data_IF_768255272834
#
_entry.id   IF_768255272834
#
_cell.length_a   1.000
_cell.length_b   1.000
_cell.length_c   1.000
_cell.angle_alpha   90.00
_cell.angle_beta   90.00
_cell.angle_gamma   90.00
#
_symmetry.space_group_name_H-M   'P 1'
#
loop_
_entity.id
_entity.type
_entity.pdbx_description
1 polymer ?
#
# COMPACT_ATOMS: atom_id res chain seq x y z
N UNK A 1 30.55 45.45 30.79
CA UNK A 1 29.80 45.33 29.52
C UNK A 1 29.11 43.59 30.51
N UNK A 2 27.75 44.36 30.41
CA UNK A 2 26.63 43.17 30.76
C UNK A 2 27.23 41.95 29.19
N UNK A 3 27.36 41.13 29.46
CA UNK A 3 27.20 39.81 27.99
C UNK A 3 25.91 39.25 28.60
N UNK A 4 25.10 39.77 27.49
CA UNK A 4 23.68 39.22 27.62
C UNK A 4 23.92 37.61 26.73
N UNK A 5 23.39 37.27 27.95
CA UNK A 5 23.31 35.47 27.53
C UNK A 5 22.64 35.62 26.48
N UNK A 6 22.69 34.87 25.04
CA UNK A 6 22.00 34.98 23.79
C UNK A 6 20.75 33.56 24.18
N UNK A 7 19.64 34.00 24.81
CA UNK A 7 18.73 32.79 24.87
C UNK A 7 18.11 32.02 24.08
N UNK A 8 18.75 30.81 23.68
CA UNK A 8 18.77 29.88 22.94
C UNK A 8 17.39 29.53 22.60
N UNK A 9 16.70 29.93 21.36
CA UNK A 9 15.72 29.59 21.32
C UNK A 9 15.53 28.85 20.16
N UNK A 10 14.21 27.54 20.30
CA UNK A 10 14.29 26.69 19.25
C UNK A 10 12.67 26.53 19.00
N UNK A 11 12.66 26.48 17.28
CA UNK A 11 11.17 26.25 16.90
C UNK A 11 11.33 24.30 16.38
N UNK A 12 10.09 24.45 17.10
CA UNK A 12 9.78 23.15 16.86
C UNK A 12 8.59 22.74 15.92
N UNK A 13 8.41 22.43 14.72
CA UNK A 13 7.44 22.42 13.67
C UNK A 13 6.84 20.76 13.66
N UNK A 14 5.55 20.51 13.74
CA UNK A 14 4.95 19.46 13.27
C UNK A 14 4.49 19.44 12.59
N UNK A 15 3.79 18.59 11.56
CA UNK A 15 3.14 18.95 10.11
C UNK A 15 2.20 17.30 9.93
N UNK A 16 1.04 17.44 9.84
CA UNK A 16 0.30 15.65 9.54
C UNK A 16 -0.95 16.38 8.44
N UNK A 17 -1.15 15.06 7.87
CA UNK A 17 -2.35 15.30 6.81
C UNK A 17 -2.62 14.05 6.97
N UNK A 18 -3.84 14.29 7.20
CA UNK A 18 -5.31 12.63 6.78
C UNK A 18 -5.84 13.21 5.47
N UNK A 19 -7.14 11.91 4.86
CA UNK A 19 -7.81 12.17 3.94
C UNK A 19 -8.84 13.60 3.89
N UNK A 20 -9.02 13.84 5.23
CA UNK A 20 -10.12 15.23 5.41
C UNK A 20 -9.58 16.29 6.08
N UNK A 21 -8.26 16.53 6.51
CA UNK A 21 -7.63 18.27 6.36
C UNK A 21 -6.47 17.57 6.58
N UNK A 22 -5.12 18.79 6.58
CA UNK A 22 -4.21 18.79 6.77
C UNK A 22 -3.71 19.91 7.86
N UNK A 23 -2.57 19.74 8.81
CA UNK A 23 -2.23 20.63 9.64
C UNK A 23 -0.49 20.78 9.63
N UNK A 24 -0.53 22.03 10.89
CA UNK A 24 0.98 21.98 10.88
C UNK A 24 0.88 22.58 12.52
N UNK A 25 1.63 22.41 13.77
CA UNK A 25 1.65 23.04 14.76
C UNK A 25 3.19 23.59 14.98
N UNK A 26 3.55 24.73 15.44
CA UNK A 26 4.62 25.33 15.85
C UNK A 26 4.94 25.51 17.42
N UNK A 27 5.83 25.06 17.99
CA UNK A 27 5.92 25.02 19.21
C UNK A 27 7.68 25.90 19.26
N UNK A 28 7.51 26.32 20.62
CA UNK A 28 8.80 27.21 20.77
C UNK A 28 9.55 26.62 22.04
N UNK A 29 10.94 26.43 22.13
CA UNK A 29 11.60 25.82 22.80
C UNK A 29 12.29 27.13 23.68
N UNK A 30 12.05 27.49 24.64
CA UNK A 30 13.40 28.48 25.62
C UNK A 30 13.55 27.51 27.30
N UNK A 31 14.74 27.25 27.22
CA UNK A 31 15.02 26.35 27.80
C UNK A 31 14.56 25.58 28.52
N UNK A 32 14.06 25.08 29.33
CA UNK A 32 13.08 24.03 29.95
C UNK A 32 11.54 24.15 29.44
N UNK A 33 11.26 24.88 29.21
CA UNK A 33 9.68 25.67 28.45
C UNK A 33 9.75 25.10 27.22
N UNK A 34 8.02 24.74 27.23
CA UNK A 34 7.90 24.41 26.09
C UNK A 34 5.98 24.86 25.78
N UNK A 35 6.20 26.04 24.31
CA UNK A 35 5.06 26.06 24.24
C UNK A 35 4.35 26.60 22.88
N UNK A 36 2.47 26.09 22.80
CA UNK A 36 2.63 26.09 21.21
C UNK A 36 2.56 27.89 21.08
N UNK A 37 3.38 28.15 19.91
CA UNK A 37 3.42 29.39 18.77
C UNK A 37 1.91 29.51 18.52
N UNK A 38 1.95 28.75 17.31
CA UNK A 38 1.01 28.81 16.22
C UNK A 38 0.31 27.34 16.16
N UNK A 39 -0.84 27.13 15.52
CA UNK A 39 -1.54 26.17 14.96
C UNK A 39 -2.33 26.40 13.89
N UNK A 40 -2.22 25.54 12.45
CA UNK A 40 -2.90 25.80 11.96
C UNK A 40 -3.42 24.53 11.23
N UNK A 41 -4.86 24.78 10.51
CA UNK A 41 -5.44 23.58 9.95
C UNK A 41 -6.17 23.83 8.51
N UNK A 42 -5.97 23.14 7.74
CA UNK A 42 -6.83 23.42 6.10
C UNK A 42 -7.82 22.32 5.30
N UNK A 43 -8.94 22.07 5.59
CA UNK A 43 -9.73 21.16 5.29
C UNK A 43 -9.48 20.79 3.47
N UNK A 44 -9.62 19.39 3.47
CA UNK A 44 -8.93 18.37 2.25
C UNK A 44 -10.64 18.99 0.96
N UNK A 45 -10.29 19.71 0.10
CA UNK A 45 -11.40 20.22 -1.11
C UNK A 45 -11.92 18.61 -1.13
N UNK A 46 -13.56 19.09 -1.29
CA UNK A 46 -14.24 17.73 -1.46
C UNK A 46 -14.39 17.62 -3.27
N UNK A 47 -13.78 18.82 -3.84
CA UNK A 47 -13.62 18.60 -5.15
C UNK A 47 -12.40 18.62 -5.53
N UNK A 48 -11.82 17.59 -6.70
CA UNK A 48 -9.97 17.80 -6.96
C UNK A 48 -9.26 17.24 -5.67
N UNK A 49 -9.79 15.99 -5.00
CA UNK A 49 -9.42 15.66 -3.67
C UNK A 49 -7.90 14.84 -3.96
N UNK A 50 -6.78 15.68 -3.37
CA UNK A 50 -4.94 15.10 -3.51
C UNK A 50 -5.28 13.64 -2.40
N UNK A 51 -4.24 13.18 -3.27
CA UNK A 51 -3.82 11.95 -2.43
C UNK A 51 -3.28 12.65 -1.49
N UNK A 52 -2.66 11.26 -0.24
CA UNK A 52 -2.14 11.29 0.64
C UNK A 52 -0.70 11.80 1.05
N UNK A 53 -0.18 11.65 0.37
CA UNK A 53 1.12 12.68 0.04
C UNK A 53 1.43 13.71 -0.38
N UNK A 54 0.69 13.67 -1.13
CA UNK A 54 0.19 15.39 -1.65
C UNK A 54 -0.53 15.98 -0.54
N UNK A 55 -0.99 15.69 0.13
CA UNK A 55 -1.30 16.41 1.23
C UNK A 55 -0.57 16.85 2.49
N UNK A 56 0.58 15.37 2.41
CA UNK A 56 1.79 15.27 3.43
C UNK A 56 2.79 16.61 2.95
N UNK A 57 2.80 16.66 2.14
CA UNK A 57 3.31 17.62 1.34
C UNK A 57 3.12 19.41 1.71
N UNK A 58 1.91 19.01 1.01
CA UNK A 58 0.87 20.23 1.26
C UNK A 58 0.62 20.77 3.15
N UNK A 59 0.88 19.76 4.08
CA UNK A 59 0.91 19.77 5.22
C UNK A 59 2.65 20.37 5.60
N UNK A 60 3.98 20.13 5.25
CA UNK A 60 5.41 20.12 4.79
C UNK A 60 5.03 22.12 5.05
N UNK A 61 4.67 22.21 3.27
CA UNK A 61 4.48 23.84 2.98
C UNK A 61 3.83 25.02 3.98
N UNK A 62 2.09 23.87 4.25
CA UNK A 62 1.68 24.84 5.55
C UNK A 62 2.69 25.06 6.55
N UNK A 63 3.20 23.77 7.23
CA UNK A 63 4.38 24.22 8.01
C UNK A 63 5.55 25.36 8.01
N UNK A 64 6.14 25.24 6.94
CA UNK A 64 6.96 25.80 6.30
C UNK A 64 6.52 27.69 6.20
N UNK A 65 5.23 27.64 5.84
CA UNK A 65 4.93 29.20 5.28
C UNK A 65 4.66 30.01 7.02
N UNK A 66 4.52 28.71 8.01
CA UNK A 66 3.98 29.15 9.35
C UNK A 66 5.32 29.66 10.40
N UNK A 67 6.35 28.53 10.35
CA UNK A 67 7.58 29.07 10.56
C UNK A 67 8.03 30.13 9.99
N UNK A 68 7.91 30.04 8.69
CA UNK A 68 8.91 31.67 8.23
C UNK A 68 8.18 32.73 8.38
N UNK A 69 6.78 33.10 9.19
CA UNK A 69 6.42 34.01 9.96
C UNK A 69 6.69 34.25 11.29
N UNK A 70 6.76 33.30 11.69
CA UNK A 70 7.59 33.12 13.13
C UNK A 70 8.65 33.48 13.30
N UNK A 71 9.73 33.32 12.37
CA UNK A 71 10.93 33.66 12.38
C UNK A 71 10.75 35.31 11.94
N UNK A 72 10.35 35.49 10.88
CA UNK A 72 10.15 37.18 10.62
C UNK A 72 9.63 37.76 11.44
N UNK A 73 8.69 36.98 12.39
CA UNK A 73 8.01 38.10 13.47
C UNK A 73 8.99 38.27 14.91
N UNK A 74 9.73 36.83 15.28
CA UNK A 74 10.34 37.39 16.16
C UNK A 74 12.19 37.76 16.30
N UNK A 75 12.48 38.32 15.03
CA UNK A 75 13.76 38.70 14.47
C UNK A 75 14.82 38.14 14.91
N UNK A 76 14.76 36.43 15.64
CA UNK A 76 16.04 36.23 16.49
C UNK A 76 16.14 34.49 15.81
N UNK A 77 17.76 34.36 15.33
CA UNK A 77 18.15 33.26 14.90
C UNK A 77 17.60 31.71 15.41
N UNK A 78 16.65 31.49 15.05
CA UNK A 78 16.01 30.13 16.07
C UNK A 78 16.18 28.84 14.86
N UNK A 79 16.81 27.90 15.79
CA UNK A 79 16.77 26.65 15.26
C UNK A 79 15.70 26.04 15.08
N UNK A 80 15.47 25.32 14.07
CA UNK A 80 14.46 24.80 13.50
C UNK A 80 14.11 23.21 13.00
N UNK A 81 13.93 22.68 13.71
CA UNK A 81 13.60 21.48 13.87
C UNK A 81 12.05 20.96 13.08
N UNK A 82 11.93 20.25 11.94
CA UNK A 82 10.77 20.38 11.25
C UNK A 82 9.88 18.50 11.26
N UNK A 83 9.00 18.29 11.83
CA UNK A 83 8.61 16.90 11.68
C UNK A 83 7.78 16.16 10.94
N UNK A 84 8.51 15.46 9.71
CA UNK A 84 7.97 15.22 8.44
C UNK A 84 8.16 13.92 7.87
N UNK A 85 7.49 12.91 7.10
CA UNK A 85 7.14 12.22 6.35
C UNK A 85 8.32 12.38 5.24
N UNK A 86 9.04 11.11 4.97
CA UNK A 86 10.75 11.24 4.65
C UNK A 86 10.98 12.08 2.79
N UNK A 87 10.37 13.08 2.22
CA UNK A 87 10.48 13.33 1.16
C UNK A 87 11.07 15.10 0.89
N UNK A 88 11.13 15.41 1.48
CA UNK A 88 11.89 17.25 1.34
C UNK A 88 13.61 16.98 0.88
N UNK A 89 14.07 15.88 1.39
CA UNK A 89 15.81 16.03 1.05
C UNK A 89 15.77 15.59 -1.09
N UNK A 90 14.83 14.86 -0.90
CA UNK A 90 14.92 14.57 -3.01
C UNK A 90 14.73 15.22 -3.80
N UNK A 91 15.21 16.22 -4.26
CA UNK A 91 14.96 16.96 -5.62
C UNK A 91 14.89 16.49 -6.90
N UNK A 92 14.80 15.59 -7.09
CA UNK A 92 14.59 14.30 -8.51
C UNK A 92 13.17 14.05 -9.01
N UNK A 93 11.99 14.45 -8.17
CA UNK A 93 10.72 14.50 -8.60
C UNK A 93 10.54 14.73 -9.92
N UNK A 94 9.82 14.02 -10.88
CA UNK A 94 9.22 14.41 -12.42
C UNK A 94 8.08 15.00 -11.97
N UNK A 95 7.35 15.49 -10.78
CA UNK A 95 5.86 15.75 -10.84
C UNK A 95 6.07 17.47 -10.29
N UNK A 96 6.02 18.00 -11.28
CA UNK A 96 5.74 19.71 -11.21
C UNK A 96 5.34 20.18 -9.61
N UNK A 97 4.25 19.51 -9.57
CA UNK A 97 3.89 19.72 -8.26
C UNK A 97 4.52 19.91 -7.17
N UNK A 98 4.94 18.50 -7.15
CA UNK A 98 6.08 18.11 -5.80
C UNK A 98 7.32 18.61 -6.13
N UNK A 99 7.72 19.42 -6.95
CA UNK A 99 9.12 19.98 -7.58
C UNK A 99 8.65 21.44 -7.18
N UNK A 100 7.40 21.82 -7.45
CA UNK A 100 7.34 23.44 -6.93
C UNK A 100 6.85 23.51 -5.53
N UNK A 101 6.46 22.41 -4.93
CA UNK A 101 6.36 22.40 -3.39
C UNK A 101 7.68 22.12 -2.72
N UNK A 102 8.40 21.39 -3.15
CA UNK A 102 9.71 20.92 -2.45
C UNK A 102 10.47 22.48 -2.50
N UNK A 103 10.88 22.91 -3.66
CA UNK A 103 11.40 24.30 -3.93
C UNK A 103 10.70 25.18 -3.28
N UNK A 104 9.52 25.64 -2.93
CA UNK A 104 8.60 26.46 -1.90
C UNK A 104 9.45 26.37 -0.21
N UNK A 105 9.40 25.20 -0.32
CA UNK A 105 9.83 24.57 1.20
C UNK A 105 11.34 25.12 1.43
N UNK A 106 11.87 24.69 0.44
CA UNK A 106 13.84 25.41 0.83
C UNK A 106 14.01 26.38 0.61
N UNK A 107 13.14 27.35 -0.14
CA UNK A 107 13.17 28.53 0.00
C UNK A 107 12.51 29.23 1.09
N UNK A 108 11.41 29.06 1.93
CA UNK A 108 11.21 29.48 2.93
C UNK A 108 11.74 29.20 4.25
N UNK A 109 12.33 27.98 4.41
CA UNK A 109 12.86 27.65 5.75
C UNK A 109 14.25 27.15 5.05
N UNK A 110 15.32 27.39 4.75
CA UNK A 110 16.60 27.06 4.03
C UNK A 110 17.65 26.45 4.94
N UNK A 111 17.38 26.54 6.60
CA UNK A 111 18.29 26.76 7.51
C UNK A 111 17.67 25.58 8.08
N UNK A 112 16.43 24.60 8.07
CA UNK A 112 15.71 23.71 8.76
C UNK A 112 16.18 22.27 8.20
N UNK A 113 16.53 21.41 9.85
CA UNK A 113 16.46 20.19 9.77
C UNK A 113 15.55 19.32 10.13
N UNK A 114 15.25 18.75 8.83
CA UNK A 114 13.99 17.60 8.29
C UNK A 114 13.97 16.75 9.03
N UNK A 115 13.66 15.87 10.25
CA UNK A 115 13.37 14.59 10.95
C UNK A 115 12.04 14.05 10.52
N UNK A 116 12.20 12.85 10.68
CA UNK A 116 10.77 11.47 10.42
C UNK A 116 10.37 11.26 12.34
N UNK A 117 9.61 11.52 12.55
CA UNK A 117 8.76 10.97 14.14
C UNK A 117 7.60 10.13 13.66
N UNK A 118 7.64 9.01 14.13
CA UNK A 118 6.46 8.16 14.63
C UNK A 118 5.37 8.78 14.62
N UNK A 119 4.28 8.34 13.98
CA UNK A 119 2.98 8.78 13.71
C UNK A 119 2.10 9.09 14.95
N UNK A 120 2.23 8.56 16.31
CA UNK A 120 1.76 7.93 16.94
C UNK A 120 2.60 9.35 18.65
N UNK A 121 3.64 9.84 17.76
CA UNK A 121 3.86 11.13 18.19
C UNK A 121 4.00 12.30 17.55
N UNK A 122 3.23 12.21 16.68
CA UNK A 122 3.08 13.64 15.74
C UNK A 122 1.64 14.39 16.36
N UNK A 123 2.18 15.85 17.32
CA UNK A 123 1.11 16.01 17.25
C UNK A 123 0.04 16.62 16.07
N UNK A 124 0.28 16.78 15.56
CA UNK A 124 0.15 17.80 14.17
C UNK A 124 -1.20 16.76 13.81
N UNK A 125 -1.09 15.81 13.86
CA UNK A 125 -2.19 14.30 13.53
C UNK A 125 -4.11 14.68 14.41
N UNK A 126 -3.48 15.21 15.38
CA UNK A 126 -4.95 15.85 16.54
C UNK A 126 -5.57 16.57 15.58
N UNK A 127 -4.57 17.80 15.46
CA UNK A 127 -5.46 18.69 14.18
C UNK A 127 -5.46 18.29 12.85
N UNK A 128 -5.10 17.35 12.27
CA UNK A 128 -5.08 16.13 11.25
C UNK A 128 -6.31 15.65 10.99
N UNK A 129 -6.83 15.17 12.26
CA UNK A 129 -7.99 14.28 12.06
C UNK A 129 -9.40 14.86 12.65
N UNK A 130 -9.36 16.05 13.28
CA UNK A 130 -10.12 16.42 14.09
C UNK A 130 -10.17 16.04 15.10
N UNK A 131 -10.80 17.03 16.36
CA UNK A 131 -10.93 16.99 17.54
C UNK A 131 -12.15 18.02 18.05
N UNK A 132 -12.92 17.40 19.29
CA UNK A 132 -13.95 18.29 20.16
C UNK A 132 -13.57 19.17 20.83
N UNK A 133 -13.76 20.52 20.58
CA UNK A 133 -12.96 21.55 21.91
C UNK A 133 -12.94 20.81 23.19
N UNK A 134 -13.86 20.03 23.70
CA UNK A 134 -13.85 19.60 24.92
C UNK A 134 -12.84 18.61 25.11
N UNK A 135 -12.92 17.27 23.99
CA UNK A 135 -11.44 16.57 24.26
C UNK A 135 -10.23 17.69 24.29
N UNK A 136 -10.08 18.43 23.42
CA UNK A 136 -8.43 19.15 23.32
C UNK A 136 -8.48 20.32 24.15
N UNK A 137 -9.42 20.44 25.36
CA UNK A 137 -9.02 20.91 26.25
C UNK A 137 -8.63 19.89 27.44
N UNK A 138 -8.64 18.36 27.03
CA UNK A 138 -7.77 18.02 28.34
C UNK A 138 -6.77 17.15 27.48
N UNK A 139 -6.18 17.34 25.94
CA UNK A 139 -5.29 16.62 25.50
C UNK A 139 -4.05 17.44 26.04
N UNK A 140 -3.34 16.81 27.00
CA UNK A 140 -1.95 17.27 27.69
C UNK A 140 -0.78 17.47 26.89
N UNK A 141 -0.87 16.41 25.92
CA UNK A 141 0.15 16.49 24.48
C UNK A 141 0.11 17.49 23.97
N UNK A 142 -0.79 18.37 23.27
CA UNK A 142 -0.77 19.11 22.56
C UNK A 142 -0.74 20.45 23.41
N UNK A 143 -0.50 20.62 24.69
CA UNK A 143 -0.72 21.91 25.07
C UNK A 143 0.74 22.46 25.46
N UNK A 144 1.13 21.12 26.17
CA UNK A 144 2.64 21.07 26.46
C UNK A 144 3.85 20.51 25.78
N UNK A 145 3.02 19.79 24.27
CA UNK A 145 4.28 18.78 23.77
C UNK A 145 4.60 17.72 24.24
N UNK A 146 5.42 16.87 23.72
CA UNK A 146 6.10 15.47 23.51
C UNK A 146 7.18 15.84 25.20
N UNK A 147 6.97 14.81 25.73
CA UNK A 147 8.13 14.90 26.85
C UNK A 147 9.69 14.88 26.62
N UNK A 148 10.11 14.12 25.54
CA UNK A 148 11.41 13.97 24.78
C UNK A 148 11.85 15.20 24.56
N UNK A 149 11.23 16.33 23.82
CA UNK A 149 11.23 17.67 23.24
C UNK A 149 12.00 18.01 24.79
N UNK A 150 11.61 18.00 25.92
CA UNK A 150 12.32 18.60 26.89
C UNK A 150 13.60 17.98 27.36
N UNK A 151 14.12 16.93 27.28
CA UNK A 151 15.41 16.44 26.75
C UNK A 151 15.96 16.81 25.89
N UNK A 152 17.46 16.50 26.16
CA UNK A 152 18.70 16.90 24.99
C UNK A 152 18.18 16.25 23.49
N UNK A 153 18.83 16.90 22.72
CA UNK A 153 18.46 16.65 20.96
C UNK A 153 19.28 14.97 20.74
N UNK A 154 20.28 14.54 21.07
CA UNK A 154 20.62 13.02 21.52
C UNK A 154 19.36 12.21 22.31
N UNK A 155 18.89 12.58 22.74
CA UNK A 155 17.04 11.54 23.33
C UNK A 155 16.25 11.92 22.29
N UNK A 156 16.35 12.65 21.59
CA UNK A 156 14.89 13.02 20.60
C UNK A 156 14.83 11.79 19.70
N UNK A 157 13.70 11.35 19.21
CA UNK A 157 13.10 10.11 18.37
C UNK A 157 14.67 10.55 17.53
N UNK A 158 15.97 9.54 17.21
CA UNK A 158 16.50 9.52 16.13
C UNK A 158 16.10 9.30 14.82
N UNK A 159 16.07 9.38 13.73
CA UNK A 159 16.06 9.31 12.40
C UNK A 159 16.55 7.78 12.45
N UNK A 160 15.79 7.20 12.69
CA UNK A 160 16.39 5.71 11.88
C UNK A 160 16.10 5.88 10.21
N UNK A 161 18.10 5.70 10.24
CA UNK A 161 17.89 6.28 8.37
C UNK A 161 17.68 5.09 7.64
N UNK A 162 16.57 3.99 7.89
CA UNK A 162 15.30 3.94 6.94
C UNK A 162 15.75 5.18 5.86
N UNK A 163 16.03 5.31 5.18
CA UNK A 163 16.29 5.90 3.93
C UNK A 163 14.59 5.08 3.76
N UNK A 164 13.43 5.56 3.78
CA UNK A 164 12.51 5.30 3.67
C UNK A 164 12.45 5.39 1.81
N UNK A 165 12.90 4.53 1.56
CA UNK A 165 12.59 4.27 -0.16
C UNK A 165 10.82 4.49 -0.35
N UNK A 166 10.46 5.81 -0.16
CA UNK A 166 9.41 6.44 0.00
C UNK A 166 9.52 6.17 -1.82
N UNK A 167 8.27 5.19 -1.82
CA UNK A 167 7.99 5.18 -3.46
C UNK A 167 7.46 6.27 -3.74
N UNK A 168 8.11 7.05 -4.01
CA UNK A 168 7.36 7.35 -5.79
C UNK A 168 8.08 6.30 -6.56
N UNK A 169 6.35 5.26 -6.52
CA UNK A 169 6.80 4.41 -7.59
C UNK A 169 7.08 5.25 -8.94
N UNK A 170 7.65 5.90 -9.39
CA UNK A 170 8.72 5.15 -10.65
C UNK A 170 8.74 3.97 -10.21
N UNK A 171 8.11 3.48 -10.56
CA UNK A 171 8.03 1.79 -10.23
C UNK A 171 9.70 1.54 -10.80
N UNK A 172 10.51 0.63 -10.06
CA UNK A 172 11.70 0.87 -10.24
C UNK A 172 11.20 -0.66 -11.35
N UNK A 173 11.63 0.00 -12.40
CA UNK A 173 11.19 -0.86 -13.59
C UNK A 173 11.62 -2.49 -13.64
N UNK A 174 10.92 -3.33 -12.83
CA UNK A 174 11.07 -4.54 -12.87
C UNK A 174 11.36 -5.34 -13.72
N UNK A 175 13.22 -5.41 -13.44
CA UNK A 175 13.69 -6.18 -14.46
C UNK A 175 12.71 -7.61 -15.02
N UNK A 176 12.96 -7.40 -16.64
CA UNK A 176 11.73 -7.97 -16.90
C UNK A 176 11.50 -9.86 -17.15
N UNK A 177 12.94 -9.79 -16.20
CA UNK A 177 13.47 -11.47 -15.88
C UNK A 177 13.68 -11.72 -14.38
N UNK A 178 13.02 -10.94 -13.67
CA UNK A 178 13.51 -11.06 -11.77
C UNK A 178 13.02 -12.87 -11.84
N UNK A 179 13.97 -13.46 -10.79
CA UNK A 179 13.59 -14.67 -10.63
C UNK A 179 12.34 -15.14 -9.55
N UNK A 180 11.81 -14.18 -8.65
CA UNK A 180 10.45 -14.20 -8.13
C UNK A 180 9.43 -13.85 -8.81
N UNK A 181 9.24 -13.14 -9.93
CA UNK A 181 8.33 -13.04 -11.05
C UNK A 181 8.14 -15.03 -11.70
N UNK A 182 9.10 -15.36 -11.99
CA UNK A 182 8.06 -17.37 -11.99
C UNK A 182 8.20 -17.63 -10.78
N UNK A 183 7.91 -17.11 -9.48
CA UNK A 183 7.38 -18.11 -8.56
C UNK A 183 6.15 -18.28 -8.46
N UNK A 184 5.41 -17.28 -9.05
CA UNK A 184 4.15 -17.02 -9.37
C UNK A 184 3.47 -18.56 -9.79
N UNK A 185 4.07 -18.97 -10.78
CA UNK A 185 3.85 -19.78 -11.69
C UNK A 185 4.23 -21.38 -11.01
N UNK A 186 5.07 -21.51 -10.54
CA UNK A 186 5.69 -22.24 -9.73
C UNK A 186 4.83 -22.90 -8.74
N UNK A 187 4.01 -22.36 -8.25
CA UNK A 187 3.24 -22.76 -6.80
C UNK A 187 1.66 -23.04 -7.17
N UNK A 188 1.30 -23.76 -6.22
CA UNK A 188 -0.52 -24.33 -6.63
C UNK A 188 -1.23 -23.73 -5.36
N UNK A 189 -0.50 -22.95 -4.18
CA UNK A 189 -0.95 -22.34 -3.32
C UNK A 189 -1.00 -21.16 -3.14
N UNK A 190 -1.97 -20.09 -2.54
CA UNK A 190 -1.63 -18.98 -2.41
C UNK A 190 -1.15 -18.48 -1.26
N UNK A 191 -1.57 -19.05 -0.10
CA UNK A 191 -1.36 -19.29 0.91
C UNK A 191 0.58 -19.14 1.28
N UNK A 192 0.61 -20.07 0.55
CA UNK A 192 2.07 -21.09 0.51
C UNK A 192 3.01 -19.82 -0.07
N UNK A 193 2.25 -19.30 -1.02
CA UNK A 193 3.22 -17.92 -2.23
C UNK A 193 3.53 -16.84 -1.21
N UNK A 194 2.21 -16.64 -0.49
CA UNK A 194 2.41 -15.37 0.46
C UNK A 194 3.73 -15.58 1.52
N UNK A 195 3.91 -16.69 2.53
CA UNK A 195 4.55 -17.01 3.25
C UNK A 195 5.88 -17.19 2.59
N UNK A 196 6.23 -17.89 1.27
CA UNK A 196 7.80 -17.56 0.32
C UNK A 196 7.77 -16.45 0.44
N UNK A 197 7.14 -15.28 -0.29
CA UNK A 197 7.57 -14.28 -0.30
C UNK A 197 7.50 -13.31 0.96
N UNK A 198 7.22 -13.52 1.58
CA UNK A 198 7.36 -12.87 3.31
C UNK A 198 8.64 -13.24 3.90
N UNK A 199 9.17 -14.52 3.83
CA UNK A 199 10.38 -15.38 4.08
C UNK A 199 12.00 -14.51 3.17
N UNK A 200 11.31 -14.44 1.68
CA UNK A 200 12.21 -13.37 0.98
C UNK A 200 12.26 -12.21 1.46
N UNK A 201 10.86 -11.50 1.62
CA UNK A 201 11.38 -10.30 2.02
C UNK A 201 11.84 -10.08 3.69
N UNK A 202 11.56 -10.58 4.51
CA UNK A 202 12.40 -10.58 5.71
C UNK A 202 13.74 -11.21 5.23
N UNK A 203 14.36 -11.76 4.46
CA UNK A 203 15.59 -12.46 4.43
C UNK A 203 16.44 -10.86 3.92
N UNK A 204 15.50 -10.24 2.68
CA UNK A 204 16.45 -9.03 1.99
C UNK A 204 16.33 -7.94 3.68
N UNK A 205 15.22 -7.94 4.18
CA UNK A 205 15.69 -6.87 5.39
C UNK A 205 16.33 -7.14 6.45
N UNK A 206 16.51 -8.57 6.81
CA UNK A 206 17.46 -8.30 7.34
C UNK A 206 18.85 -8.30 7.15
N UNK A 207 19.20 -8.55 5.39
CA UNK A 207 20.44 -7.80 4.91
C UNK A 207 20.73 -6.56 4.81
N UNK A 208 19.41 -5.85 5.10
CA UNK A 208 19.48 -4.39 4.95
C UNK A 208 19.67 -3.56 6.44
N UNK A 209 20.08 -4.38 7.44
CA UNK A 209 20.04 -3.97 9.36
C UNK A 209 19.07 -4.16 10.00
N UNK A 210 19.54 -5.42 10.94
CA UNK A 210 19.14 -5.33 12.37
C UNK A 210 17.88 -4.91 12.53
N UNK A 211 16.48 -5.32 12.25
CA UNK A 211 15.23 -6.34 12.50
C UNK A 211 15.40 -7.30 13.63
N UNK A 212 15.14 -7.03 14.95
CA UNK A 212 14.51 -8.69 15.76
C UNK A 212 13.28 -9.02 14.88
N UNK A 213 13.60 -9.86 14.78
CA UNK A 213 12.03 -10.89 14.05
C UNK A 213 11.69 -12.34 14.71
N UNK A 214 10.21 -12.26 14.92
CA UNK A 214 9.95 -13.49 15.56
C UNK A 214 9.97 -14.58 14.82
N UNK A 215 10.26 -15.94 15.02
CA UNK A 215 10.15 -17.05 15.09
C UNK A 215 9.34 -17.52 13.91
N UNK A 216 8.00 -16.84 14.09
CA UNK A 216 6.65 -16.70 12.87
C UNK A 216 6.74 -15.98 12.12
N UNK A 217 5.92 -15.57 10.81
CA UNK A 217 5.63 -14.67 10.23
C UNK A 217 4.39 -13.92 10.65
N UNK A 218 4.55 -12.53 11.08
CA UNK A 218 4.07 -11.48 11.07
C UNK A 218 2.37 -11.25 10.81
N UNK A 219 1.37 -10.84 11.06
CA UNK A 219 0.43 -10.29 9.90
C UNK A 219 1.09 -9.26 8.56
N UNK A 220 1.72 -8.72 9.50
CA UNK A 220 2.16 -7.16 8.78
C UNK A 220 3.26 -8.16 7.54
N UNK A 221 3.68 -8.80 7.68
CA UNK A 221 4.96 -9.62 6.90
C UNK A 221 3.82 -10.06 5.86
N UNK A 222 3.11 -10.74 6.26
CA UNK A 222 1.87 -11.75 5.36
C UNK A 222 1.55 -10.47 4.47
N UNK A 223 1.12 -9.58 4.99
CA UNK A 223 0.49 -8.62 4.16
C UNK A 223 1.36 -8.04 3.24
N UNK A 224 1.94 -7.54 3.53
CA UNK A 224 3.72 -6.98 2.75
C UNK A 224 3.54 -7.82 1.59
N UNK A 225 3.62 -9.62 1.88
CA UNK A 225 4.70 -10.02 0.73
C UNK A 225 3.39 -10.46 -0.31
N UNK A 226 1.56 -10.27 0.40
CA UNK A 226 0.70 -10.70 -0.63
C UNK A 226 0.46 -8.94 -1.24
N UNK A 227 0.89 -7.99 -0.78
CA UNK A 227 0.49 -6.54 -2.00
C UNK A 227 2.01 -6.78 -2.76
N UNK A 228 3.40 -7.00 -2.24
CA UNK A 228 4.24 -7.04 -3.55
C UNK A 228 3.91 -8.20 -4.60
N UNK A 229 3.56 -9.22 -4.34
CA UNK A 229 2.93 -10.02 -5.35
C UNK A 229 2.05 -9.67 -5.95
N UNK A 230 1.16 -8.92 -5.97
CA UNK A 230 0.21 -8.04 -6.62
C UNK A 230 1.02 -7.28 -7.61
N UNK A 231 1.42 -6.45 -6.79
CA UNK A 231 2.63 -5.00 -7.48
C UNK A 231 3.17 -5.55 -8.67
N UNK A 232 4.01 -6.93 -8.43
CA UNK A 232 4.48 -7.48 -9.41
C UNK A 232 3.81 -8.17 -10.61
N UNK A 233 2.84 -8.89 -10.33
CA UNK A 233 1.63 -9.27 -11.05
C UNK A 233 1.41 -7.79 -11.73
N UNK A 234 0.65 -7.02 -11.61
CA UNK A 234 0.25 -5.86 -12.29
C UNK A 234 1.26 -5.34 -12.98
N UNK A 235 2.66 -5.03 -12.61
CA UNK A 235 3.99 -5.13 -13.07
C UNK A 235 3.85 -5.34 -14.68
N UNK A 236 3.68 -6.81 -14.89
CA UNK A 236 3.67 -7.85 -15.62
C UNK A 236 2.93 -7.69 -17.16
N UNK A 237 1.48 -7.50 -16.38
CA UNK A 237 0.39 -7.38 -17.23
C UNK A 237 -0.19 -6.18 -17.42
N UNK A 238 0.22 -5.04 -16.74
CA UNK A 238 -0.63 -3.90 -17.32
C UNK A 238 0.68 -2.59 -17.06
N UNK A 239 1.71 -3.24 -17.87
CA UNK A 239 3.21 -2.00 -18.24
C UNK A 239 2.38 -0.51 -18.56
N UNK A 240 1.79 -0.95 -19.89
CA UNK A 240 1.73 0.42 -20.71
C UNK A 240 0.59 1.15 -19.99
N UNK A 241 -0.60 0.31 -19.01
CA UNK A 241 -1.64 1.46 -18.49
C UNK A 241 -1.16 2.10 -16.74
N UNK A 242 0.12 1.63 -16.18
CA UNK A 242 0.51 1.95 -15.17
C UNK A 242 1.58 2.96 -15.60
N UNK A 243 2.56 2.39 -16.94
CA UNK A 243 3.27 3.95 -17.18
C UNK A 243 2.16 5.46 -17.39
N UNK A 244 0.98 4.59 -18.52
CA UNK A 244 0.26 6.22 -18.34
C UNK A 244 -0.69 6.70 -17.31
N UNK A 245 -1.01 6.01 -16.38
CA UNK A 245 -1.79 6.74 -15.33
C UNK A 245 -0.76 7.07 -14.12
N UNK A 246 0.75 6.68 -14.32
CA UNK A 246 2.10 7.72 -13.61
C UNK A 246 2.16 8.75 -14.22
N UNK A 247 2.12 9.07 -16.03
CA UNK A 247 2.03 10.03 -16.32
C UNK A 247 0.91 10.86 -16.42
N UNK A 248 -0.27 10.89 -15.47
CA UNK A 248 -1.57 11.66 -15.50
C UNK A 248 -2.14 11.60 -16.68
N UNK A 249 -1.74 10.72 -17.85
CA UNK A 249 -2.45 10.51 -19.12
C UNK A 249 -3.78 9.64 -19.17
N UNK A 250 -4.76 10.19 -19.83
CA UNK A 250 -5.95 9.37 -19.72
C UNK A 250 -5.93 7.86 -20.57
N UNK A 251 -6.50 7.18 -19.84
CA UNK A 251 -6.32 5.41 -20.58
C UNK A 251 -7.36 5.61 -21.64
N UNK A 252 -6.77 5.86 -23.41
CA UNK A 252 -7.62 5.70 -24.27
C UNK A 252 -8.77 4.92 -24.42
N UNK A 253 -9.87 5.54 -24.37
CA UNK A 253 -11.20 4.94 -24.61
C UNK A 253 -11.21 2.76 -24.53
N UNK A 254 -10.09 2.07 -25.92
CA UNK A 254 -9.79 0.74 -25.67
C UNK A 254 -9.65 0.22 -24.91
N UNK A 255 -8.81 0.57 -23.85
CA UNK A 255 -8.48 -0.23 -22.61
C UNK A 255 -9.60 -0.83 -21.87
N UNK A 256 -9.40 -2.62 -21.66
CA UNK A 256 -10.87 -2.98 -20.81
C UNK A 256 -10.42 -2.55 -19.70
N UNK A 257 -9.49 -1.99 -19.19
CA UNK A 257 -9.35 -1.19 -17.96
C UNK A 257 -9.87 0.23 -17.07
N UNK A 258 -10.44 0.82 -18.65
CA UNK A 258 -10.71 2.32 -18.88
C UNK A 258 -12.60 2.20 -17.93
N UNK A 259 -12.84 1.54 -18.24
CA UNK A 259 -14.27 1.18 -17.75
C UNK A 259 -14.20 1.20 -15.98
N UNK A 260 -13.36 0.51 -15.58
CA UNK A 260 -12.49 0.16 -14.01
C UNK A 260 -12.64 1.42 -13.41
N UNK A 261 -12.27 2.71 -13.77
CA UNK A 261 -11.73 3.62 -12.93
C UNK A 261 -10.36 3.92 -12.52
N UNK A 262 -9.76 2.82 -12.90
CA UNK A 262 -8.48 2.55 -12.28
C UNK A 262 -7.71 3.52 -11.81
N UNK A 263 -7.43 3.01 -10.44
CA UNK A 263 -6.09 4.61 -9.87
C UNK A 263 -5.01 3.48 -9.32
N UNK A 264 -3.74 4.27 -8.86
CA UNK A 264 -2.64 3.82 -8.43
C UNK A 264 -2.94 4.07 -6.65
N UNK A 265 -2.89 3.52 -5.88
CA UNK A 265 -2.92 3.87 -3.91
C UNK A 265 -1.82 4.08 -3.52
N UNK A 266 -1.44 4.71 -2.37
CA UNK A 266 -0.34 4.91 -1.09
C UNK A 266 0.34 4.00 -1.53
N UNK A 267 -0.18 2.52 -1.70
CA UNK A 267 0.64 1.28 -1.64
C UNK A 267 1.39 0.63 -2.64
N UNK A 268 1.19 1.54 -3.99
CA UNK A 268 1.86 1.49 -5.54
C UNK A 268 0.78 0.44 -5.87
N UNK A 269 -0.53 -0.32 -5.51
CA UNK A 269 -1.07 -1.06 -6.18
C UNK A 269 -2.77 -0.36 -7.00
N UNK A 270 -2.39 -1.21 -8.42
CA UNK A 270 -3.24 -0.33 -8.83
C UNK A 270 -5.00 -1.36 -9.06
N UNK A 271 -5.68 -0.25 -8.41
CA UNK A 271 -7.07 -1.02 -7.72
C UNK A 271 -8.34 -0.44 -8.26
N UNK A 272 -9.02 -0.56 -8.50
CA UNK A 272 -10.72 -0.19 -8.72
C UNK A 272 -11.15 0.78 -8.47
N UNK A 273 -11.38 1.69 -8.78
CA UNK A 273 -12.24 2.95 -8.53
C UNK A 273 -13.62 2.58 -8.45
N UNK A 274 -14.55 3.71 -8.04
CA UNK A 274 -15.93 3.40 -8.42
C UNK A 274 -17.13 3.86 -7.31
N UNK A 275 -18.25 3.33 -7.65
CA UNK A 275 -19.29 4.15 -6.76
C UNK A 275 -19.13 4.18 -4.99
N UNK A 276 -18.19 2.39 -5.00
CA UNK A 276 -18.53 2.43 -2.91
C UNK A 276 -17.46 3.50 -2.39
N UNK A 277 -17.13 4.70 -3.09
CA UNK A 277 -16.09 5.42 -2.37
C UNK A 277 -16.63 6.16 -0.86
N UNK A 278 -17.97 6.22 -1.18
CA UNK A 278 -18.90 6.61 -0.10
C UNK A 278 -19.34 5.80 1.18
N UNK A 279 -19.16 3.93 0.86
CA UNK A 279 -19.81 3.24 1.51
C UNK A 279 -19.17 3.26 2.96
N UNK A 280 -19.45 2.76 4.16
CA UNK A 280 -18.69 2.35 5.01
C UNK A 280 -18.30 0.77 5.74
N UNK A 281 -17.02 1.05 4.30
CA UNK A 281 -16.84 -0.60 4.34
C UNK A 281 -15.46 -0.48 4.39
N UNK A 282 -14.34 -1.53 4.50
CA UNK A 282 -13.27 -1.69 4.22
C UNK A 282 -12.49 -1.05 3.05
N UNK A 283 -11.39 -0.03 3.31
CA UNK A 283 -10.30 0.24 2.13
C UNK A 283 -10.54 -0.71 1.25
N UNK A 284 -9.69 -2.22 1.26
CA UNK A 284 -9.62 -3.10 0.45
C UNK A 284 -11.32 -3.31 -0.08
N UNK A 285 -12.25 -3.21 0.37
CA UNK A 285 -12.98 -3.43 -0.32
C UNK A 285 -14.00 -2.53 -1.23
N UNK A 286 -14.05 -1.09 -0.68
CA UNK A 286 -14.10 -0.55 -1.83
C UNK A 286 -13.30 -0.49 -3.12
N UNK A 287 -11.56 -0.78 -2.77
CA UNK A 287 -10.85 -0.64 -3.52
C UNK A 287 -10.17 -1.69 -3.99
N UNK A 288 -10.89 -2.88 -4.45
CA UNK A 288 -10.16 -4.16 -4.75
C UNK A 288 -8.97 -3.83 -5.91
N UNK A 289 -7.62 -4.93 -5.47
CA UNK A 289 -6.60 -4.78 -6.30
C UNK A 289 -7.51 -5.55 -7.85
N UNK A 290 -6.78 -5.07 -8.57
CA UNK A 290 -7.28 -5.33 -10.25
C UNK A 290 -6.17 -6.21 -10.71
N UNK A 291 -6.57 -7.65 -10.98
CA UNK A 291 -5.99 -8.86 -11.68
C UNK A 291 -6.29 -8.89 -12.28
N UNK A 292 -5.53 -9.25 -13.76
CA UNK A 292 -5.67 -9.81 -14.85
C UNK A 292 -5.85 -11.56 -14.69
N UNK A 293 -6.07 -12.00 -16.23
CA UNK A 293 -6.43 -13.57 -15.87
C UNK A 293 -4.81 -14.00 -16.20
N UNK A 294 -4.42 -15.00 -14.88
CA UNK A 294 -3.40 -15.48 -14.91
C UNK A 294 -3.19 -16.93 -14.08
N UNK A 295 -2.30 -17.19 -13.78
CA UNK A 295 -1.89 -18.34 -12.70
C UNK A 295 -2.39 -17.77 -11.37
N UNK A 296 -1.52 -16.54 -10.87
CA UNK A 296 -2.54 -15.93 -9.70
C UNK A 296 -3.70 -15.82 -9.89
N UNK A 297 -4.54 -15.14 -10.74
CA UNK A 297 -6.04 -15.25 -10.55
C UNK A 297 -6.49 -16.60 -10.06
N UNK A 298 -6.03 -17.76 -10.64
CA UNK A 298 -6.50 -18.86 -10.63
C UNK A 298 -6.59 -19.56 -8.79
N UNK A 299 -4.80 -18.60 -8.45
CA UNK A 299 -4.60 -19.28 -7.14
C UNK A 299 -5.57 -18.13 -6.31
N UNK A 300 -6.01 -17.04 -6.32
CA UNK A 300 -6.80 -16.41 -5.60
C UNK A 300 -8.05 -17.14 -5.68
N UNK A 301 -8.59 -18.00 -6.84
CA UNK A 301 -10.16 -18.40 -6.71
C UNK A 301 -9.81 -19.45 -6.01
N UNK A 302 -8.87 -20.53 -6.26
CA UNK A 302 -8.90 -21.86 -5.09
C UNK A 302 -8.77 -21.67 -3.88
N UNK A 303 -8.16 -20.11 -3.41
CA UNK A 303 -7.82 -20.32 -1.81
C UNK A 303 -9.32 -19.72 -1.57
N UNK A 304 -10.00 -18.71 -1.74
CA UNK A 304 -11.35 -18.54 -1.42
C UNK A 304 -12.18 -19.79 -1.64
N UNK A 305 -11.83 -20.48 -2.73
CA UNK A 305 -12.67 -21.93 -3.11
C UNK A 305 -12.47 -22.89 -1.66
N UNK A 306 -10.95 -22.80 -0.76
CA UNK A 306 -11.28 -24.03 0.01
C UNK A 306 -11.58 -22.83 1.58
N UNK A 307 -11.05 -21.42 1.48
CA UNK A 307 -11.73 -20.56 2.77
C UNK A 307 -13.53 -20.67 3.12
N UNK A 308 -14.18 -20.56 1.93
CA UNK A 308 -15.52 -20.55 1.56
C UNK A 308 -16.19 -21.95 2.47
N UNK A 309 -15.09 -22.73 2.10
CA UNK A 309 -15.27 -24.61 2.33
C UNK A 309 -16.27 -25.50 0.99
N UNK A 310 -15.62 -25.12 0.25
CA UNK A 310 -16.68 -24.95 -1.38
C UNK A 310 -17.76 -24.49 -1.35
N UNK A 311 -18.13 -22.60 -0.54
CA UNK A 311 -19.47 -22.24 -0.48
C UNK A 311 -20.39 -22.00 -1.93
N UNK A 312 -19.56 -22.68 -3.15
CA UNK A 312 -20.34 -21.72 -4.60
C UNK A 312 -19.94 -20.60 -4.76
N UNK A 313 -20.57 -20.73 -6.13
CA UNK A 313 -20.46 -19.57 -7.04
C UNK A 313 -20.90 -18.05 -6.20
N UNK A 314 -21.80 -17.56 -5.69
CA UNK A 314 -21.91 -16.41 -5.28
C UNK A 314 -21.14 -16.03 -3.80
N UNK A 315 -20.81 -17.09 -2.99
CA UNK A 315 -20.17 -17.02 -1.60
C UNK A 315 -18.69 -16.81 -2.38
N UNK A 316 -18.00 -17.57 -3.29
CA UNK A 316 -16.80 -16.91 -3.80
C UNK A 316 -16.16 -16.08 -4.16
N UNK A 317 -17.64 -15.45 -5.23
CA UNK A 317 -17.31 -14.33 -6.04
C UNK A 317 -17.52 -13.02 -4.81
N UNK A 318 -18.19 -13.01 -3.92
CA UNK A 318 -17.95 -12.30 -2.67
C UNK A 318 -17.03 -11.88 -2.24
N UNK A 319 -16.47 -13.80 -1.93
CA UNK A 319 -15.39 -12.93 -0.94
C UNK A 319 -14.21 -12.95 -1.53
N UNK A 320 -14.20 -12.86 -2.93
CA UNK A 320 -12.80 -12.70 -3.83
C UNK A 320 -12.73 -10.98 -3.92
N UNK A 321 -14.21 -9.99 -4.31
CA UNK A 321 -14.48 -9.12 -4.57
C UNK A 321 -14.28 -8.06 -2.75
N UNK A 322 -14.15 -8.50 -2.44
CA UNK A 322 -13.78 -8.06 -1.26
C UNK A 322 -11.93 -7.99 -0.56
N UNK A 323 -11.13 -8.29 -1.54
CA UNK A 323 -10.21 -7.80 -2.00
C UNK A 323 -9.46 -7.46 -3.75
N UNK A 324 -10.18 -8.37 -4.43
CA UNK A 324 -9.34 -8.49 -5.80
C UNK A 324 -10.36 -8.15 -6.56
N UNK A 325 -10.47 -7.86 -7.34
CA UNK A 325 -11.29 -7.51 -8.93
C UNK A 325 -10.68 -8.40 -10.19
N UNK A 326 -10.67 -9.40 -10.17
CA UNK A 326 -10.39 -10.81 -11.03
C UNK A 326 -11.22 -10.52 -12.37
N UNK A 327 -10.57 -10.02 -13.41
CA UNK A 327 -10.97 -9.48 -14.72
C UNK A 327 -11.48 -11.46 -14.92
N UNK A 328 -12.84 -10.98 -15.45
CA UNK A 328 -13.50 -12.61 -15.39
C UNK A 328 -13.38 -13.53 -14.64
N UNK A 329 -13.58 -13.20 -13.60
CA UNK A 329 -13.74 -14.09 -12.27
C UNK A 329 -15.36 -14.97 -12.11
N UNK A 330 -16.23 -14.80 -12.53
CA UNK A 330 -17.38 -15.49 -12.82
C UNK A 330 -16.73 -17.06 -13.45
N UNK A 331 -15.97 -16.87 -14.50
CA UNK A 331 -15.65 -17.78 -15.61
C UNK A 331 -14.50 -18.48 -14.44
N UNK A 332 -13.66 -17.70 -13.76
CA UNK A 332 -12.87 -18.88 -13.10
C UNK A 332 -13.27 -19.67 -11.98
N UNK A 333 -14.29 -19.12 -11.14
CA UNK A 333 -15.30 -19.54 -9.94
C UNK A 333 -15.95 -20.62 -10.56
N UNK A 334 -16.71 -20.80 -11.71
CA UNK A 334 -17.37 -21.91 -11.78
C UNK A 334 -16.51 -22.92 -13.01
N UNK A 335 -15.36 -22.53 -13.36
CA UNK A 335 -14.12 -23.46 -13.70
C UNK A 335 -13.62 -24.48 -12.64
N UNK A 336 -13.20 -23.45 -11.20
CA UNK A 336 -12.98 -24.29 -10.23
C UNK A 336 -13.95 -25.20 -9.60
N UNK A 337 -15.02 -24.91 -9.34
CA UNK A 337 -15.80 -25.34 -9.35
C UNK A 337 -16.49 -26.95 -9.88
N UNK A 338 -16.21 -26.62 -11.16
CA UNK A 338 -16.69 -27.62 -12.17
C UNK A 338 -15.61 -28.62 -12.20
N UNK A 339 -14.49 -28.51 -11.58
CA UNK A 339 -13.08 -29.42 -11.72
C UNK A 339 -13.01 -29.71 -10.04
N UNK A 340 -13.49 -29.62 -9.38
CA UNK A 340 -13.55 -29.85 -7.82
C UNK A 340 -14.19 -30.71 -8.00
N UNK A 341 -13.82 -32.01 -7.47
CA UNK A 341 -14.28 -33.60 -7.11
C UNK A 341 -15.19 -33.79 -5.91
N UNK A 342 -14.96 -33.01 -5.08
CA UNK A 342 -15.83 -32.39 -3.33
C UNK A 342 -17.03 -31.50 -4.32
N UNK A 343 -16.84 -30.76 -5.08
CA UNK A 343 -18.20 -29.71 -5.62
C UNK A 343 -19.26 -30.77 -6.30
N UNK A 344 -18.49 -31.43 -7.32
CA UNK A 344 -18.73 -32.18 -8.10
C UNK A 344 -20.01 -33.52 -7.49
N UNK A 345 -18.87 -33.94 -6.23
CA UNK A 345 -19.68 -35.19 -5.33
C UNK A 345 -21.30 -34.54 -4.80
N UNK A 346 -21.07 -32.88 -4.44
CA UNK A 346 -21.93 -32.62 -3.67
C UNK A 346 -23.19 -31.80 -4.36
N UNK A 347 -22.94 -31.69 -5.95
CA UNK A 347 -24.52 -31.08 -6.87
C UNK A 347 -24.74 -32.09 -7.50
N UNK A 348 -26.09 -32.44 -7.43
CA UNK A 348 -26.59 -33.01 -8.14
C UNK A 348 -26.76 -32.84 -9.90
N UNK A 349 -26.99 -31.17 -10.17
CA UNK A 349 -26.89 -30.93 -11.65
C UNK A 349 -25.39 -30.94 -12.29
N UNK A 350 -24.21 -30.85 -11.70
CA UNK A 350 -23.01 -30.91 -12.01
C UNK A 350 -22.58 -32.81 -12.12
N UNK A 351 -22.79 -33.72 -11.62
CA UNK A 351 -23.26 -35.32 -11.52
C UNK A 351 -23.52 -35.38 -12.86
N UNK A 352 -24.99 -35.24 -13.08
CA UNK A 352 -25.38 -35.25 -14.53
C UNK A 352 -24.56 -34.94 -15.82
N UNK A 353 -23.96 -34.28 -15.68
CA UNK A 353 -23.12 -33.27 -16.53
C UNK A 353 -21.44 -33.99 -17.03
N UNK A 354 -21.13 -34.44 -16.06
CA UNK A 354 -20.02 -35.82 -16.42
C UNK A 354 -20.63 -36.96 -16.96
N UNK A 355 -21.79 -37.34 -16.69
CA UNK A 355 -21.78 -38.52 -17.37
C UNK A 355 -21.59 -38.38 -19.11
N UNK A 356 -21.99 -37.23 -19.86
CA UNK A 356 -22.02 -36.43 -21.22
C UNK A 356 -20.62 -36.43 -21.15
N UNK A 357 -19.55 -36.16 -21.02
CA UNK A 357 -18.34 -36.04 -21.48
C UNK A 357 -17.81 -37.12 -20.96
N UNK A 358 -17.42 -38.21 -20.32
CA UNK A 358 -16.83 -39.26 -20.31
C UNK A 358 -17.14 -40.22 -21.39
N UNK A 359 -18.88 -40.38 -21.82
CA UNK A 359 -19.03 -41.01 -23.55
C UNK A 359 -18.44 -40.29 -24.77
N UNK A 360 -18.04 -39.34 -24.99
CA UNK A 360 -17.40 -38.54 -25.44
C UNK A 360 -16.33 -38.31 -25.55
N UNK A 361 -15.32 -38.83 -24.49
CA UNK A 361 -13.42 -39.11 -24.47
C UNK A 361 -13.04 -40.70 -24.67
N UNK A 362 -13.64 -40.98 -25.19
CA UNK A 362 -13.56 -43.05 -25.25
C UNK A 362 -13.27 -43.38 -26.52
N UNK A 363 -13.85 -42.49 -27.80
CA UNK A 363 -14.10 -42.67 -28.89
C UNK A 363 -12.56 -42.06 -29.52
N UNK A 364 -11.70 -41.50 -29.03
CA UNK A 364 -10.41 -41.18 -29.61
C UNK A 364 -9.06 -41.56 -28.76
N UNK A 365 -8.96 -42.80 -28.50
CA UNK A 365 -7.97 -43.33 -28.08
C UNK A 365 -8.13 -45.25 -28.08
N UNK A 366 -8.55 -45.37 -29.51
CA UNK A 366 -8.14 -46.53 -29.77
C UNK A 366 -7.82 -46.58 -31.51
N UNK A 367 -6.52 -46.46 -31.42
CA UNK A 367 -5.61 -46.60 -32.52
C UNK A 367 -3.77 -45.91 -32.13
N UNK A 368 -3.26 -46.94 -32.08
CA UNK A 368 -2.04 -46.92 -31.94
C UNK A 368 -1.98 -48.17 -30.57
N UNK A 369 -2.05 -49.36 -30.24
CA UNK A 369 -1.08 -50.11 -29.80
C UNK A 369 -1.21 -51.54 -30.35
N UNK A 370 -0.22 -51.67 -31.61
CA UNK A 370 -0.15 -52.96 -32.39
C UNK A 370 0.31 -53.82 -31.72
N UNK A 371 -0.06 -54.96 -30.77
CA UNK A 371 0.59 -56.16 -29.92
C UNK A 371 0.64 -57.28 -30.82
N UNK A 372 1.37 -57.58 -31.79
CA UNK A 372 1.44 -58.62 -32.22
C UNK A 372 0.72 -60.49 -31.54
N UNK A 373 -0.44 -60.91 -32.33
CA UNK A 373 -0.81 -61.75 -31.46
C UNK A 373 -0.12 -63.24 -31.77
N UNK A 374 0.60 -63.82 -31.13
CA UNK A 374 1.36 -64.94 -31.43
C UNK A 374 0.41 -66.36 -31.58
N UNK A 375 0.32 -66.89 -32.01
CA UNK A 375 -1.14 -68.11 -31.71
C UNK A 375 -0.18 -69.33 -31.55
N UNK A 376 -0.97 -69.88 -30.68
CA UNK A 376 -0.37 -71.55 -30.86
C UNK A 376 -1.52 -72.21 -30.41
N UNK A 377 -2.54 -72.99 -31.36
CA UNK A 377 -3.99 -73.76 -30.26
C UNK A 377 -3.57 -75.40 -29.92
N UNK A 378 -3.83 -75.20 -28.81
CA UNK A 378 -3.70 -76.86 -28.30
C UNK A 378 -5.13 -77.23 -27.46
N UNK A 379 -5.16 -78.37 -27.53
CA UNK A 379 -6.85 -78.60 -27.01
C UNK A 379 -6.91 -79.02 -25.77
N UNK A 380 -7.54 -79.65 -25.18
CA UNK A 380 -8.08 -80.59 -23.64
C UNK A 380 -8.91 -79.10 -23.16
N UNK A 381 -10.69 -79.43 -23.08
CA UNK A 381 -11.20 -80.61 -23.17
C UNK A 381 -12.50 -80.08 -23.74
#
# INVERSE_FOLDING_TARGET
MQTFEMIKIELHGFADASEKAYAAVVYIKYDEQINIVAAKSKVNPMKNRKTLPNLELCAAHLLSKLIHRIIITIKQRAKVYTINLCWIENNKSKDKFIRTRVNDIKDLIPSAKWNHVVSKENLADIASRGISPNELQMQKLWWNGPDWLRASEDKWPQSTSEKTTCAVTGVSKINKDHPLDSLTEKYSSFQKLIRIFAYVLRFKNKLQKLKFYPQYLTSRELKAAEIEIIKRHQHKEFENELEKLLKKANLKQNSKLANLYPFIDSEGVLRLGGRLKNSNISCEQKHPAIINKSHLAWLIVMDAHNKTLHGGNQLMEATIRRKYWVINLKRGVKKCIRHCVKCIRNDKKLRNKKWEIYLRCEFHSLHLLHIPVSTTPDHYL
#
